data_IF_729672405277
#
_entry.id   IF_729672405277
#
_cell.length_a   1.000
_cell.length_b   1.000
_cell.length_c   1.000
_cell.angle_alpha   90.00
_cell.angle_beta   90.00
_cell.angle_gamma   90.00
#
_symmetry.space_group_name_H-M   'P 1'
#
loop_
_entity.id
_entity.type
_entity.pdbx_description
1 polymer ?
#
# COMPACT_ATOMS: atom_id res chain seq x y z
N UNK A 1 -20.42 71.73 18.96
CA UNK A 1 -21.53 71.00 20.75
C UNK A 1 -21.74 69.39 20.98
N UNK A 2 -21.05 68.47 21.82
CA UNK A 2 -21.54 68.02 22.49
C UNK A 2 -21.20 66.35 21.57
N UNK A 3 -20.91 65.20 21.59
CA UNK A 3 -19.67 65.00 22.26
C UNK A 3 -18.65 63.46 21.94
N UNK A 4 -17.72 63.24 22.06
CA UNK A 4 -16.70 62.19 22.14
C UNK A 4 -17.40 61.06 22.65
N UNK A 5 -17.39 59.31 21.64
CA UNK A 5 -17.82 58.50 22.16
C UNK A 5 -16.61 57.24 21.80
N UNK A 6 -15.42 57.67 22.27
CA UNK A 6 -14.54 56.09 22.25
C UNK A 6 -14.73 55.21 23.13
N UNK A 7 -15.19 54.59 21.72
CA UNK A 7 -15.28 52.50 22.18
C UNK A 7 -14.72 52.22 22.07
N UNK A 8 -13.00 51.56 22.97
CA UNK A 8 -11.99 51.15 23.16
C UNK A 8 -12.64 49.45 22.94
N UNK A 9 -13.31 48.79 21.79
CA UNK A 9 -13.30 47.34 22.08
C UNK A 9 -11.79 46.94 22.53
N UNK A 10 -11.83 46.14 23.95
CA UNK A 10 -10.49 45.64 24.35
C UNK A 10 -10.54 44.28 23.56
N UNK A 11 -9.94 43.86 22.44
CA UNK A 11 -9.72 42.82 22.13
C UNK A 11 -9.14 41.92 23.06
N UNK A 12 -9.06 41.33 23.54
CA UNK A 12 -8.90 40.28 24.77
C UNK A 12 -8.24 38.52 23.25
N UNK A 13 -7.33 38.94 23.08
CA UNK A 13 -6.44 37.78 22.17
C UNK A 13 -6.05 36.71 23.14
N UNK A 14 -6.70 35.67 23.58
CA UNK A 14 -6.55 34.85 24.70
C UNK A 14 -6.08 33.16 23.60
N UNK A 15 -4.69 34.09 23.70
CA UNK A 15 -3.51 33.05 23.08
C UNK A 15 -3.54 31.79 24.02
N UNK A 16 -4.63 30.69 23.14
CA UNK A 16 -4.73 29.12 23.79
C UNK A 16 -3.61 28.81 22.67
N UNK A 17 -2.23 28.71 23.32
CA UNK A 17 -1.28 27.75 22.84
C UNK A 17 -1.76 26.47 23.35
N UNK A 18 -3.18 25.89 22.71
CA UNK A 18 -2.74 24.09 22.84
C UNK A 18 -2.03 23.55 22.08
N UNK A 19 -0.77 23.50 22.29
CA UNK A 19 0.57 22.90 21.81
C UNK A 19 0.52 21.37 22.04
N UNK A 20 -1.32 21.17 21.29
CA UNK A 20 -1.09 19.30 21.18
C UNK A 20 -0.53 18.85 19.71
N UNK A 21 0.58 17.81 20.34
CA UNK A 21 0.96 17.14 19.48
C UNK A 21 -0.17 16.28 18.62
N UNK A 22 -0.61 17.11 17.48
CA UNK A 22 -1.56 16.17 16.51
C UNK A 22 -0.67 15.32 15.99
N UNK A 23 -0.65 14.30 16.70
CA UNK A 23 0.03 12.89 15.36
C UNK A 23 -0.94 12.72 15.02
N UNK A 24 -0.95 13.55 13.56
CA UNK A 24 -1.22 12.78 12.70
C UNK A 24 -1.26 11.57 11.92
N UNK A 25 -2.25 10.47 12.48
CA UNK A 25 -2.45 9.48 11.90
C UNK A 25 -0.97 9.35 10.55
N UNK A 26 -0.35 8.83 10.35
CA UNK A 26 0.29 8.75 8.78
C UNK A 26 -0.95 7.79 8.01
N UNK A 27 -1.43 8.04 7.29
CA UNK A 27 -2.99 7.56 6.30
C UNK A 27 -2.30 6.58 6.07
N UNK A 28 -2.84 5.26 5.76
CA UNK A 28 -3.42 3.86 5.47
C UNK A 28 -2.43 4.32 3.78
N UNK A 29 -1.32 3.71 3.76
CA UNK A 29 -0.90 3.17 2.58
C UNK A 29 -1.76 2.84 1.15
N UNK A 30 -2.40 1.54 1.77
CA UNK A 30 -3.20 0.68 0.58
C UNK A 30 -4.13 0.97 -0.03
N UNK A 31 -5.02 2.53 0.35
CA UNK A 31 -6.16 2.67 -0.87
C UNK A 31 -5.22 3.49 -2.15
N UNK A 32 -4.30 4.11 -1.68
CA UNK A 32 -3.55 4.63 -2.53
C UNK A 32 -2.44 3.66 -4.00
N UNK A 33 -2.22 2.91 -2.97
CA UNK A 33 -1.51 1.64 -3.65
C UNK A 33 -2.38 0.74 -4.42
N UNK A 34 -3.74 0.46 -4.18
CA UNK A 34 -4.81 -0.26 -4.80
C UNK A 34 -5.20 0.24 -6.07
N UNK A 35 -5.42 1.81 -5.87
CA UNK A 35 -5.84 2.74 -6.98
C UNK A 35 -4.43 3.17 -8.34
N UNK A 36 -3.15 3.09 -7.85
CA UNK A 36 -2.15 3.26 -8.96
C UNK A 36 -2.25 1.40 -9.41
N UNK A 37 -2.19 0.36 -8.89
CA UNK A 37 -2.51 -0.82 -8.97
C UNK A 37 -3.53 -1.03 -10.31
N UNK A 38 -5.01 -0.25 -10.16
CA UNK A 38 -5.94 -0.29 -10.96
C UNK A 38 -5.32 0.51 -12.32
N UNK A 39 -4.99 1.42 -12.24
CA UNK A 39 -4.19 2.37 -13.31
C UNK A 39 -3.54 1.43 -14.33
N UNK A 40 -2.37 0.94 -13.42
CA UNK A 40 -1.33 0.02 -14.17
C UNK A 40 -1.92 -1.03 -15.02
N UNK A 41 -2.79 -2.13 -14.58
CA UNK A 41 -4.12 -2.83 -15.46
C UNK A 41 -4.64 -2.34 -16.47
N UNK A 42 -5.13 -0.91 -15.91
CA UNK A 42 -6.33 -0.13 -17.21
C UNK A 42 -4.65 -0.22 -18.63
N UNK A 43 -3.42 0.54 -18.19
CA UNK A 43 -2.62 0.97 -19.06
C UNK A 43 -2.05 -0.25 -19.85
N UNK A 44 -2.08 -1.53 -19.05
CA UNK A 44 -1.83 -2.76 -19.75
C UNK A 44 -2.92 -3.36 -20.34
N UNK A 45 -4.06 -3.48 -20.17
CA UNK A 45 -5.05 -3.58 -20.81
C UNK A 45 -5.95 -2.80 -22.05
N UNK A 46 -5.14 -1.92 -22.52
CA UNK A 46 -4.97 -0.48 -23.11
C UNK A 46 -3.66 -0.70 -23.74
N UNK A 47 -3.00 -1.58 -23.39
CA UNK A 47 -1.55 -1.95 -25.16
C UNK A 47 -0.58 -1.33 -24.24
N UNK A 48 -0.80 -0.05 -24.05
CA UNK A 48 0.16 0.90 -23.56
C UNK A 48 1.74 0.53 -22.44
N UNK A 49 1.36 -0.65 -21.68
CA UNK A 49 2.07 -1.45 -20.67
C UNK A 49 2.38 -2.85 -21.05
N UNK A 50 3.38 -3.61 -20.92
CA UNK A 50 3.28 -5.16 -21.42
C UNK A 50 3.33 -5.40 -19.51
N UNK A 51 2.79 -6.77 -19.48
CA UNK A 51 2.42 -7.27 -18.61
C UNK A 51 3.85 -7.50 -17.10
N UNK A 52 5.38 -7.13 -18.11
CA UNK A 52 6.22 -7.66 -17.52
C UNK A 52 6.32 -6.11 -16.61
N UNK A 53 6.50 -5.37 -17.88
CA UNK A 53 6.19 -3.90 -16.84
C UNK A 53 5.14 -3.09 -16.05
N UNK A 54 4.70 -3.74 -15.98
CA UNK A 54 3.11 -3.50 -14.70
C UNK A 54 3.85 -4.61 -13.55
N UNK A 55 4.20 -5.66 -13.76
CA UNK A 55 4.85 -5.61 -12.66
C UNK A 55 5.93 -4.78 -12.05
N UNK A 56 6.85 -4.48 -12.81
CA UNK A 56 7.85 -3.79 -12.40
C UNK A 56 7.70 -2.78 -11.57
N UNK A 57 6.75 -1.76 -12.12
CA UNK A 57 6.40 -0.45 -11.61
C UNK A 57 5.53 -0.85 -10.05
N UNK A 58 4.34 -2.31 -9.90
CA UNK A 58 4.04 -2.15 -8.75
C UNK A 58 5.32 -2.66 -7.87
N UNK A 59 5.74 -3.44 -8.13
CA UNK A 59 7.11 -3.46 -7.25
C UNK A 59 7.86 -2.14 -7.24
N UNK A 60 8.38 -1.26 -7.60
CA UNK A 60 8.92 -0.23 -7.31
C UNK A 60 8.60 0.53 -6.51
N UNK A 61 6.45 0.53 -6.58
CA UNK A 61 5.71 1.48 -6.03
C UNK A 61 5.49 0.89 -4.19
N UNK A 62 5.26 -0.77 -4.35
CA UNK A 62 4.74 -1.05 -3.23
C UNK A 62 6.23 -0.82 -2.55
N UNK A 63 7.21 -1.14 -2.74
CA UNK A 63 8.97 -0.31 -2.12
C UNK A 63 8.95 0.77 -1.37
N UNK A 64 8.29 1.65 -2.55
CA UNK A 64 8.36 2.87 -1.71
C UNK A 64 7.40 3.34 -0.65
N UNK A 65 6.16 2.86 -0.62
CA UNK A 65 4.95 2.79 0.10
C UNK A 65 5.05 2.23 1.34
N UNK A 66 5.60 0.70 1.16
CA UNK A 66 5.89 -0.61 2.68
C UNK A 66 7.27 -1.13 2.88
N UNK A 67 8.26 0.04 2.00
CA UNK A 67 9.47 -0.32 2.21
C UNK A 67 9.77 -1.59 1.39
N UNK A 68 10.68 -2.42 2.58
CA UNK A 68 11.35 -3.87 1.99
C UNK A 68 10.92 -4.91 2.59
N UNK A 69 10.12 -5.39 1.79
CA UNK A 69 9.41 -6.81 2.27
C UNK A 69 9.93 -8.14 1.42
N UNK A 70 10.59 -8.97 2.37
CA UNK A 70 11.28 -10.13 1.62
C UNK A 70 10.40 -11.12 0.82
N UNK A 71 9.18 -11.34 1.27
CA UNK A 71 8.11 -12.21 0.65
C UNK A 71 7.78 -11.46 -0.80
N UNK A 72 7.54 -10.12 -0.61
CA UNK A 72 7.03 -8.90 -1.74
C UNK A 72 8.05 -9.23 -2.86
N UNK A 73 9.54 -9.21 -2.26
CA UNK A 73 10.87 -8.96 -3.05
C UNK A 73 10.77 -10.41 -4.35
N UNK A 74 10.46 -11.53 -3.31
CA UNK A 74 10.38 -12.93 -3.85
C UNK A 74 9.01 -13.23 -4.76
N UNK A 75 7.89 -12.88 -4.33
CA UNK A 75 6.70 -12.79 -5.33
C UNK A 75 7.06 -11.35 -6.97
N UNK A 76 7.66 -10.44 -6.52
CA UNK A 76 7.86 -9.29 -7.79
C UNK A 76 8.99 -10.17 -8.66
N UNK A 77 10.38 -11.06 -8.03
CA UNK A 77 10.92 -11.52 -9.06
C UNK A 77 10.51 -12.55 -9.68
N UNK A 78 9.56 -13.70 -9.45
CA UNK A 78 9.10 -14.47 -9.65
C UNK A 78 7.78 -14.12 -10.92
N UNK A 79 7.32 -12.92 -10.28
CA UNK A 79 6.17 -13.07 -11.72
C UNK A 79 6.63 -12.02 -12.59
N UNK A 80 7.79 -11.03 -12.74
CA UNK A 80 8.77 -10.32 -13.23
C UNK A 80 9.08 -11.55 -14.60
N UNK A 81 10.21 -12.58 -14.03
CA UNK A 81 10.98 -13.64 -14.88
C UNK A 81 9.75 -14.14 -15.43
N UNK A 82 8.70 -14.64 -14.98
CA UNK A 82 7.66 -15.30 -15.46
C UNK A 82 6.66 -14.85 -16.60
N UNK A 83 6.40 -13.91 -16.35
CA UNK A 83 6.10 -12.70 -17.54
C UNK A 83 7.00 -12.39 -18.79
N UNK A 84 8.23 -12.44 -18.49
CA UNK A 84 9.14 -11.76 -19.32
C UNK A 84 9.58 -13.48 -20.65
N UNK A 85 9.76 -14.49 -19.76
CA UNK A 85 9.71 -15.44 -20.20
C UNK A 85 8.16 -15.62 -21.30
N UNK A 86 7.11 -15.14 -20.86
CA UNK A 86 5.73 -15.58 -21.71
C UNK A 86 6.00 -14.72 -22.67
N UNK A 87 6.28 -13.49 -22.29
CA UNK A 87 6.53 -12.68 -23.61
C UNK A 87 7.60 -12.50 -24.78
N UNK A 88 8.43 -13.58 -24.14
CA UNK A 88 9.17 -13.36 -25.07
C UNK A 88 9.14 -15.28 -26.06
N UNK A 89 7.41 -15.65 -25.87
CA UNK A 89 7.19 -17.41 -26.29
C UNK A 89 7.76 -17.91 -25.57
N UNK A 90 7.98 -18.17 -24.35
CA UNK A 90 8.79 -19.25 -24.21
C UNK A 90 7.95 -20.09 -22.98
N UNK A 91 6.28 -19.37 -22.46
CA UNK A 91 5.64 -19.73 -21.43
C UNK A 91 4.42 -19.38 -22.15
N UNK A 92 3.60 -19.84 -21.76
CA UNK A 92 1.84 -19.42 -22.15
C UNK A 92 1.30 -18.13 -21.35
N UNK A 93 1.08 -17.25 -22.12
CA UNK A 93 0.65 -16.04 -21.08
C UNK A 93 -0.03 -15.87 -19.89
N UNK A 94 -1.37 -16.76 -20.38
CA UNK A 94 -2.31 -17.12 -19.88
C UNK A 94 -1.97 -18.20 -18.79
N UNK A 95 -1.37 -19.12 -19.02
CA UNK A 95 -0.73 -20.02 -17.36
C UNK A 95 -0.30 -19.13 -16.48
N UNK A 96 1.14 -18.01 -17.10
CA UNK A 96 1.92 -17.44 -16.68
C UNK A 96 0.86 -16.42 -15.28
N UNK A 97 -0.24 -15.71 -15.66
CA UNK A 97 -0.99 -15.05 -15.05
C UNK A 97 -1.82 -16.49 -13.97
N UNK A 98 -2.19 -17.19 -14.29
CA UNK A 98 -2.84 -18.43 -13.39
C UNK A 98 -1.45 -18.41 -12.11
N UNK A 99 -0.26 -18.77 -12.45
CA UNK A 99 0.46 -19.22 -11.51
C UNK A 99 0.95 -17.98 -10.65
N UNK A 100 1.02 -16.62 -11.21
CA UNK A 100 0.90 -15.49 -10.59
C UNK A 100 0.29 -14.75 -9.65
N UNK A 101 -1.10 -15.37 -10.10
CA UNK A 101 -2.32 -15.38 -8.92
C UNK A 101 -2.51 -15.83 -7.86
N UNK A 102 -1.83 -17.04 -8.05
CA UNK A 102 -1.55 -18.04 -7.14
C UNK A 102 -0.80 -18.21 -5.91
N UNK A 103 0.19 -17.09 -6.38
CA UNK A 103 1.56 -16.80 -5.54
C UNK A 103 1.59 -15.64 -4.89
N UNK A 104 0.74 -14.67 -5.53
CA UNK A 104 -0.19 -13.34 -4.61
C UNK A 104 -0.54 -13.96 -3.51
N UNK A 105 -1.78 -14.59 -3.61
CA UNK A 105 -2.41 -15.53 -2.91
C UNK A 105 -1.95 -16.11 -1.77
N UNK A 106 -0.77 -16.46 -2.15
CA UNK A 106 0.41 -17.27 -0.96
C UNK A 106 0.86 -16.13 -0.08
N UNK A 107 1.25 -15.33 -1.04
CA UNK A 107 2.23 -14.15 -0.34
C UNK A 107 1.46 -12.95 0.74
N UNK A 108 0.06 -13.05 0.47
CA UNK A 108 -1.03 -12.42 1.18
C UNK A 108 -0.94 -12.86 1.97
N UNK A 109 -1.44 -14.31 2.32
CA UNK A 109 -1.43 -15.28 3.12
C UNK A 109 -0.19 -15.52 4.16
N UNK A 110 0.51 -15.54 3.97
CA UNK A 110 1.70 -15.42 4.82
C UNK A 110 1.71 -13.96 5.46
N UNK A 111 1.61 -12.83 5.07
CA UNK A 111 1.69 -11.78 5.49
C UNK A 111 0.86 -11.76 6.58
N UNK A 112 -0.56 -11.87 6.25
CA UNK A 112 -1.64 -12.30 7.06
C UNK A 112 -1.45 -12.71 8.67
N UNK A 113 -0.50 -14.30 8.23
CA UNK A 113 -0.13 -15.02 9.55
C UNK A 113 0.80 -14.39 10.06
N UNK A 114 2.27 -13.62 9.60
CA UNK A 114 3.17 -12.94 10.39
C UNK A 114 2.31 -12.09 11.22
N UNK A 115 0.87 -10.82 10.41
CA UNK A 115 0.51 -9.99 11.61
C UNK A 115 -0.41 -10.50 13.08
N UNK A 116 -0.82 -11.38 12.80
CA UNK A 116 -1.32 -12.00 13.32
C UNK A 116 -0.67 -13.02 15.12
N UNK A 117 0.40 -12.75 14.88
CA UNK A 117 1.57 -13.84 16.14
C UNK A 117 1.19 -14.78 15.85
N UNK A 118 2.14 -15.78 16.53
CA UNK A 118 1.81 -17.31 16.71
C UNK A 118 0.48 -17.33 17.47
N UNK A 119 -0.41 -18.10 17.08
CA UNK A 119 -1.62 -18.68 17.24
C UNK A 119 -1.11 -19.12 19.00
N UNK A 120 -1.87 -18.46 20.42
CA UNK A 120 -1.46 -18.54 21.51
C UNK A 120 -1.71 -20.17 21.46
N UNK A 121 -0.66 -20.61 21.46
CA UNK A 121 -0.52 -22.07 21.73
C UNK A 121 -2.06 -22.51 23.10
N UNK A 122 -2.53 -23.14 22.81
CA UNK A 122 -3.58 -23.25 23.51
C UNK A 122 -3.22 -24.71 24.42
N UNK A 123 -2.81 -24.43 25.33
CA UNK A 123 -2.73 -25.64 26.23
C UNK A 123 -4.20 -25.95 26.62
N UNK A 124 -4.50 -27.25 26.28
CA UNK A 124 -5.18 -27.87 26.73
C UNK A 124 -4.87 -29.04 27.67
N UNK A 125 -4.76 -28.47 29.01
CA UNK A 125 -4.94 -28.87 30.34
C UNK A 125 -6.38 -29.02 30.59
N UNK A 126 -6.46 -30.11 29.64
CA UNK A 126 -7.64 -31.06 30.15
C UNK A 126 -7.25 -31.71 31.35
N UNK A 127 -7.61 -31.55 32.32
CA UNK A 127 -7.61 -32.15 33.57
C UNK A 127 -8.55 -33.46 33.69
#
# INVERSE_FOLDING_TARGET
>A
MNPKFRVVIASAVVLLAAGGCASNPSPDPYPQWEAFREHLLQDQANGKLKPSEVQIQLRDEYRHRFGLDPEAAGFYAFSISLLESAEHGQFPLDEAQVMIRAKEAQMVATRAAIVRGPRPEVNDASD
#
